data_IF_072442649896
#
_entry.id   IF_072442649896
#
_cell.length_a   1.000
_cell.length_b   1.000
_cell.length_c   1.000
_cell.angle_alpha   90.00
_cell.angle_beta   90.00
_cell.angle_gamma   90.00
#
_symmetry.space_group_name_H-M   'P 1'
#
loop_
_entity.id
_entity.type
_entity.pdbx_description
1 polymer ?
#
# COMPACT_ATOMS: atom_id res chain seq x y z
N UNK A 1 32.04 62.97 3.33
CA UNK A 1 33.06 62.22 4.25
C UNK A 1 32.91 61.75 5.45
N UNK A 2 32.75 60.34 5.56
CA UNK A 2 34.42 59.31 5.50
C UNK A 2 34.11 60.11 7.35
N UNK A 3 34.24 58.69 7.46
CA UNK A 3 35.29 57.76 8.30
C UNK A 3 34.84 56.70 9.24
N UNK A 4 35.40 55.76 8.95
CA UNK A 4 35.45 54.26 8.50
C UNK A 4 35.39 53.12 9.80
N UNK A 5 34.58 53.21 10.31
CA UNK A 5 34.74 51.81 11.64
C UNK A 5 35.83 50.72 11.27
N UNK A 6 36.65 50.75 10.71
CA UNK A 6 37.51 50.10 10.57
C UNK A 6 38.98 49.36 11.21
N UNK A 7 38.99 49.82 12.53
CA UNK A 7 40.11 50.35 13.43
C UNK A 7 39.94 48.88 14.31
N UNK A 8 38.70 48.17 14.55
CA UNK A 8 38.83 47.55 15.67
C UNK A 8 38.80 45.87 15.50
N UNK A 9 39.07 45.45 13.91
CA UNK A 9 38.54 44.11 13.65
C UNK A 9 40.29 43.90 13.29
N UNK A 10 41.24 44.22 13.52
CA UNK A 10 42.43 44.16 12.70
C UNK A 10 43.77 43.80 14.04
N UNK A 11 43.33 43.65 15.06
CA UNK A 11 44.23 43.36 16.22
C UNK A 11 44.11 41.72 16.84
N UNK A 12 42.30 41.15 16.20
CA UNK A 12 42.75 39.55 16.88
C UNK A 12 42.96 38.81 16.39
N UNK A 13 43.66 39.10 15.38
CA UNK A 13 44.37 37.78 14.55
C UNK A 13 45.81 38.21 14.14
N UNK A 14 46.36 38.07 15.73
CA UNK A 14 47.90 37.87 15.44
C UNK A 14 48.17 37.02 16.62
N UNK A 15 48.78 36.19 16.37
CA UNK A 15 49.46 35.36 17.74
C UNK A 15 48.16 34.03 18.18
N UNK A 16 48.90 32.53 17.71
CA UNK A 16 48.26 31.66 18.17
C UNK A 16 48.56 30.29 17.17
N UNK A 17 50.26 30.04 17.40
CA UNK A 17 50.51 28.75 16.50
C UNK A 17 50.24 27.39 17.33
N UNK A 18 49.06 26.85 17.17
CA UNK A 18 48.59 25.37 17.25
C UNK A 18 48.19 24.49 15.67
N UNK A 19 48.47 23.43 16.22
CA UNK A 19 48.97 22.02 15.01
C UNK A 19 47.42 21.92 14.68
N UNK A 20 47.65 21.55 13.38
CA UNK A 20 46.26 21.66 12.46
C UNK A 20 45.35 19.97 13.15
N UNK A 21 44.33 20.44 13.93
CA UNK A 21 43.60 19.15 14.51
C UNK A 21 43.25 19.00 13.41
N UNK A 22 42.80 18.07 12.79
CA UNK A 22 41.94 17.22 11.75
C UNK A 22 40.81 16.74 12.15
N UNK A 23 40.05 17.78 11.95
CA UNK A 23 38.54 17.69 12.38
C UNK A 23 37.92 16.40 10.83
N UNK A 24 37.60 15.80 11.16
CA UNK A 24 36.74 14.93 9.96
C UNK A 24 35.65 15.39 10.12
N UNK A 25 35.49 16.25 8.46
CA UNK A 25 34.05 17.04 7.78
C UNK A 25 33.22 15.78 8.41
N UNK A 26 31.91 16.53 8.58
CA UNK A 26 30.74 15.45 8.45
C UNK A 26 30.44 14.97 7.52
N UNK A 27 30.69 13.70 7.59
CA UNK A 27 30.10 12.72 6.57
C UNK A 27 28.47 13.49 5.98
N UNK A 28 28.47 13.55 4.40
CA UNK A 28 27.31 14.23 4.14
C UNK A 28 25.95 12.86 4.81
N UNK A 29 25.25 13.42 5.47
CA UNK A 29 23.99 12.68 5.45
C UNK A 29 23.19 12.28 4.32
N UNK A 30 23.41 10.80 4.36
CA UNK A 30 22.57 10.24 3.16
C UNK A 30 21.23 10.88 3.43
N UNK A 31 20.56 11.91 2.55
CA UNK A 31 19.32 11.81 2.92
C UNK A 31 18.67 10.72 2.08
N UNK A 32 17.83 10.16 3.05
CA UNK A 32 16.71 9.22 1.86
C UNK A 32 16.70 9.71 0.53
N UNK A 33 17.06 8.82 -0.03
CA UNK A 33 16.44 8.96 -1.53
C UNK A 33 14.53 8.89 -1.31
N UNK A 34 14.19 9.80 -2.04
CA UNK A 34 12.73 10.15 -2.21
C UNK A 34 12.03 8.58 -2.70
N UNK A 35 11.44 7.78 -1.99
CA UNK A 35 10.45 6.68 -2.14
C UNK A 35 9.84 6.47 -3.43
N UNK A 36 10.09 5.78 -4.21
CA UNK A 36 8.78 6.05 -5.75
C UNK A 36 7.68 5.67 -5.46
N UNK A 37 6.85 6.22 -6.31
CA UNK A 37 5.34 6.19 -6.02
C UNK A 37 5.13 4.77 -5.89
N UNK A 38 5.58 4.25 -6.82
CA UNK A 38 5.20 2.55 -6.81
C UNK A 38 5.79 1.86 -5.43
N UNK A 39 6.91 2.39 -4.83
CA UNK A 39 7.46 1.70 -4.08
C UNK A 39 6.53 1.73 -2.72
N UNK A 40 5.94 3.37 -2.48
CA UNK A 40 4.89 3.37 -1.45
C UNK A 40 3.61 2.70 -1.46
N UNK A 41 3.12 2.28 -3.25
CA UNK A 41 1.87 1.27 -3.21
C UNK A 41 2.25 0.29 -2.55
N UNK A 42 3.73 -0.44 -2.83
CA UNK A 42 3.66 -1.43 -2.23
C UNK A 42 3.67 -1.50 -1.00
N UNK A 43 4.59 -0.66 -0.29
CA UNK A 43 4.24 -0.30 1.13
C UNK A 43 3.05 -0.48 1.67
N UNK A 44 1.99 0.67 1.35
CA UNK A 44 0.56 0.17 1.28
C UNK A 44 -0.21 -0.49 1.37
N UNK A 45 0.24 -1.77 0.64
CA UNK A 45 -0.54 -3.16 0.22
C UNK A 45 0.32 -4.18 1.03
N UNK A 46 1.92 -3.42 1.36
CA UNK A 46 1.99 -4.82 2.60
C UNK A 46 1.53 -4.33 3.97
N UNK A 47 1.13 -3.42 4.31
CA UNK A 47 0.74 -3.31 5.81
C UNK A 47 -0.54 -3.21 5.59
N UNK A 48 -1.60 -3.19 4.51
CA UNK A 48 -3.16 -3.48 4.40
C UNK A 48 -3.49 -4.72 4.12
N UNK A 49 -3.14 -5.62 2.83
CA UNK A 49 -3.82 -6.78 3.18
C UNK A 49 -3.57 -7.67 3.58
N UNK A 50 -3.02 -7.75 4.58
CA UNK A 50 -3.11 -8.80 5.76
C UNK A 50 -4.05 -8.48 6.79
N UNK A 51 -4.36 -7.62 6.90
CA UNK A 51 -5.68 -6.98 8.07
C UNK A 51 -6.79 -7.29 7.00
N UNK A 52 -7.34 -7.43 5.59
CA UNK A 52 -8.11 -7.48 4.61
C UNK A 52 -8.13 -9.30 4.65
N UNK A 53 -6.93 -9.76 4.41
CA UNK A 53 -6.78 -11.51 4.08
C UNK A 53 -7.18 -11.77 5.71
N UNK A 54 -6.92 -11.55 6.24
CA UNK A 54 -7.59 -12.52 7.49
C UNK A 54 -9.13 -12.29 7.94
N UNK A 55 -9.65 -11.26 7.62
CA UNK A 55 -10.99 -10.92 7.67
C UNK A 55 -12.04 -11.97 6.27
N UNK A 56 -11.24 -11.78 5.82
CA UNK A 56 -11.70 -12.60 4.28
C UNK A 56 -11.23 -14.00 4.42
N UNK A 57 -10.27 -14.59 4.75
CA UNK A 57 -10.07 -16.18 5.14
C UNK A 57 -10.72 -16.76 6.18
N UNK A 58 -11.95 -15.95 7.28
CA UNK A 58 -12.70 -16.39 7.67
C UNK A 58 -14.26 -16.38 7.48
N UNK A 59 -14.04 -15.91 6.18
CA UNK A 59 -15.12 -16.06 5.42
C UNK A 59 -16.28 -17.29 5.39
N UNK A 60 -17.40 -17.00 5.86
CA UNK A 60 -18.39 -18.27 5.17
C UNK A 60 -19.59 -18.02 4.89
N UNK A 61 -21.00 -18.45 3.95
CA UNK A 61 -21.80 -18.32 3.57
C UNK A 61 -22.47 -17.05 4.37
N UNK A 62 -23.07 -17.41 5.67
CA UNK A 62 -23.70 -16.36 6.28
C UNK A 62 -22.88 -15.10 6.78
N UNK A 63 -22.15 -15.34 6.68
CA UNK A 63 -21.04 -13.95 6.86
C UNK A 63 -21.06 -13.07 5.82
N UNK A 64 -21.46 -13.81 4.48
CA UNK A 64 -21.32 -12.81 3.34
C UNK A 64 -22.43 -12.39 2.88
N UNK A 65 -23.82 -13.20 3.26
CA UNK A 65 -25.05 -13.13 3.25
C UNK A 65 -25.40 -11.74 3.90
N UNK A 66 -24.88 -11.85 5.08
CA UNK A 66 -24.86 -10.62 6.15
C UNK A 66 -24.46 -9.54 5.79
N UNK A 67 -23.47 -9.33 5.54
CA UNK A 67 -22.53 -8.51 5.64
C UNK A 67 -21.52 -7.89 4.54
N UNK A 68 -21.91 -8.42 3.04
CA UNK A 68 -21.42 -7.85 1.67
C UNK A 68 -21.38 -6.58 1.92
N UNK A 69 -22.55 -5.66 2.13
CA UNK A 69 -22.41 -4.34 2.05
C UNK A 69 -21.30 -3.66 2.81
N UNK A 70 -21.17 -3.88 4.36
CA UNK A 70 -19.93 -3.50 5.18
C UNK A 70 -18.87 -4.03 4.53
N UNK A 71 -18.58 -5.35 3.95
CA UNK A 71 -17.45 -5.33 3.33
C UNK A 71 -16.81 -4.83 1.82
N UNK A 72 -18.01 -4.35 1.08
CA UNK A 72 -18.10 -3.70 -0.30
C UNK A 72 -18.23 -2.26 -0.18
N UNK A 73 -18.20 -1.88 1.18
CA UNK A 73 -17.92 0.09 1.04
C UNK A 73 -17.33 0.31 2.62
N UNK A 74 -16.42 1.80 2.35
CA UNK A 74 -15.67 2.20 2.88
C UNK A 74 -14.66 1.18 3.48
N UNK A 75 -13.97 0.67 4.25
CA UNK A 75 -12.68 0.44 4.61
C UNK A 75 -13.02 -1.15 4.78
N UNK A 76 -13.91 -1.85 4.30
CA UNK A 76 -14.32 -3.44 4.28
C UNK A 76 -13.27 -4.08 3.06
N UNK A 77 -13.32 -5.64 4.06
CA UNK A 77 -11.83 -6.02 3.38
C UNK A 77 -12.46 -6.78 1.97
N UNK A 78 -13.56 -6.78 1.42
CA UNK A 78 -13.68 -6.86 -0.33
C UNK A 78 -12.59 -5.73 -1.03
N UNK A 79 -13.61 -4.37 -0.82
CA UNK A 79 -13.20 -3.01 -1.19
C UNK A 79 -12.24 -2.80 -1.05
N UNK A 80 -11.33 -2.77 0.16
CA UNK A 80 -10.12 -2.44 0.61
C UNK A 80 -8.87 -3.30 -0.09
N UNK A 81 -9.43 -4.86 -0.09
CA UNK A 81 -8.22 -5.91 -1.10
C UNK A 81 -8.76 -5.21 -2.36
N UNK A 82 -9.65 -5.38 -2.94
CA UNK A 82 -9.81 -4.53 -4.37
C UNK A 82 -9.00 -3.73 -4.78
N UNK A 83 -9.43 -2.14 -4.09
CA UNK A 83 -8.36 -1.09 -4.16
C UNK A 83 -7.10 -1.11 -3.97
N UNK A 84 -6.43 -2.26 -3.48
CA UNK A 84 -4.81 -2.19 -3.40
C UNK A 84 -4.16 -3.01 -4.17
N UNK A 85 -5.26 -3.87 -4.94
CA UNK A 85 -4.83 -4.90 -6.19
C UNK A 85 -4.84 -4.10 -7.07
N UNK A 86 -5.70 -2.88 -7.61
CA UNK A 86 -6.39 -1.84 -7.90
C UNK A 86 -4.91 -1.07 -7.85
N UNK A 87 -4.35 -0.63 -6.90
CA UNK A 87 -3.02 0.22 -7.33
C UNK A 87 -2.04 -0.41 -7.50
N UNK A 88 -1.33 -1.69 -7.18
CA UNK A 88 -0.63 -2.91 -7.84
C UNK A 88 -0.56 -2.87 -9.76
N UNK A 89 -1.81 -3.11 -9.85
CA UNK A 89 -2.26 -3.43 -10.74
C UNK A 89 -1.88 -1.99 -11.96
N UNK A 90 -1.92 -0.46 -11.48
CA UNK A 90 -1.90 0.34 -12.03
C UNK A 90 -0.59 1.23 -12.11
N UNK A 91 0.34 0.91 -10.98
CA UNK A 91 1.52 1.61 -10.51
C UNK A 91 2.43 0.56 -10.65
N UNK A 92 2.74 -0.61 -10.44
CA UNK A 92 3.64 -1.35 -10.55
C UNK A 92 3.66 -1.94 -11.67
N UNK A 93 4.61 -2.72 -11.66
CA UNK A 93 5.30 -3.45 -13.27
C UNK A 93 5.67 -5.21 -12.74
N UNK A 94 6.10 -5.96 -13.81
CA UNK A 94 6.47 -7.18 -13.89
C UNK A 94 4.99 -8.05 -13.57
N UNK A 95 5.63 -9.09 -12.48
CA UNK A 95 4.84 -10.15 -12.16
C UNK A 95 3.55 -9.33 -11.22
N UNK A 96 3.89 -8.86 -10.05
CA UNK A 96 3.37 -7.94 -9.34
C UNK A 96 2.38 -7.79 -10.01
N UNK A 97 2.29 -7.00 -11.07
CA UNK A 97 1.13 -6.33 -11.78
C UNK A 97 0.13 -7.07 -12.53
N UNK A 98 0.70 -8.33 -13.29
CA UNK A 98 0.32 -9.42 -13.91
C UNK A 98 -0.77 -10.33 -12.78
N UNK A 99 -0.08 -10.90 -11.56
CA UNK A 99 -0.71 -11.24 -10.46
C UNK A 99 -1.98 -10.42 -9.84
N UNK A 100 -1.85 -8.74 -9.77
CA UNK A 100 -3.23 -8.45 -9.33
C UNK A 100 -3.93 -8.71 -10.25
N UNK A 101 -3.36 -8.11 -11.36
CA UNK A 101 -4.50 -8.22 -12.58
C UNK A 101 -5.58 -9.54 -12.71
N UNK A 102 -4.46 -10.82 -12.47
CA UNK A 102 -5.10 -12.04 -12.31
C UNK A 102 -6.65 -11.85 -11.46
N UNK A 103 -5.71 -11.71 -10.20
CA UNK A 103 -6.66 -11.41 -9.11
C UNK A 103 -8.00 -10.72 -9.10
N UNK A 104 -8.50 -9.52 -9.38
CA UNK A 104 -8.96 -8.52 -10.04
C UNK A 104 -10.28 -9.59 -10.42
N UNK A 105 -9.61 -10.36 -12.05
CA UNK A 105 -9.93 -10.76 -13.21
C UNK A 105 -10.62 -12.21 -12.75
N UNK A 106 -10.21 -13.00 -11.47
CA UNK A 106 -10.51 -14.34 -11.35
C UNK A 106 -12.24 -13.97 -11.16
N UNK A 107 -13.23 -14.50 -11.67
CA UNK A 107 -14.67 -15.20 -11.62
C UNK A 107 -14.83 -15.74 -9.97
N UNK A 108 -15.39 -14.74 -9.45
CA UNK A 108 -16.08 -15.58 -8.25
C UNK A 108 -18.07 -15.78 -8.33
N UNK A 109 -18.05 -17.20 -8.17
CA UNK A 109 -19.34 -17.21 -9.20
C UNK A 109 -19.81 -17.17 -10.39
N UNK A 110 -18.96 -16.44 -11.72
CA UNK A 110 -19.14 -15.89 -12.66
C UNK A 110 -19.22 -14.18 -12.57
N UNK A 111 -18.74 -13.64 -11.32
CA UNK A 111 -18.79 -12.15 -11.09
C UNK A 111 -17.45 -11.95 -11.01
N UNK A 112 -16.42 -11.46 -11.78
CA UNK A 112 -15.17 -10.93 -11.67
C UNK A 112 -14.83 -10.14 -10.53
N UNK A 113 -13.85 -10.26 -9.78
CA UNK A 113 -13.61 -10.93 -7.90
C UNK A 113 -13.54 -8.75 -8.15
N UNK A 114 -13.20 -8.34 -8.84
CA UNK A 114 -13.13 -6.64 -8.93
C UNK A 114 -14.88 -5.57 -8.52
N UNK A 115 -15.86 -6.94 -8.80
CA UNK A 115 -16.87 -6.11 -8.74
C UNK A 115 -17.60 -6.47 -7.60
N UNK A 116 -16.89 -7.35 -6.70
CA UNK A 116 -17.14 -7.88 -5.50
C UNK A 116 -17.16 -7.05 -4.41
N UNK A 117 -16.23 -5.77 -4.53
CA UNK A 117 -15.94 -4.68 -3.81
C UNK A 117 -17.31 -3.39 -3.76
N UNK A 118 -18.27 -3.72 -4.39
CA UNK A 118 -19.22 -2.80 -4.69
C UNK A 118 -20.33 -3.17 -4.74
N UNK A 119 -21.01 -2.20 -4.30
CA UNK A 119 -22.90 -2.94 -3.40
C UNK A 119 -23.66 -1.96 -4.68
N UNK A 120 -24.82 -2.57 -4.55
CA UNK A 120 -25.72 -2.24 -5.79
C UNK A 120 -25.21 -2.67 -7.49
N UNK A 121 -24.72 -3.16 -7.28
CA UNK A 121 -24.03 -3.98 -8.64
C UNK A 121 -24.48 -5.65 -8.66
N UNK A 122 -23.66 -6.31 -9.72
CA UNK A 122 -23.86 -7.51 -10.18
C UNK A 122 -23.79 -8.83 -8.76
N UNK A 123 -22.27 -8.06 -8.37
CA UNK A 123 -22.42 -8.74 -6.75
C UNK A 123 -23.56 -8.88 -5.83
N UNK A 124 -23.92 -7.53 -5.23
CA UNK A 124 -24.67 -7.06 -4.41
C UNK A 124 -26.29 -8.00 -4.65
N UNK A 125 -26.65 -8.24 -6.39
CA UNK A 125 -27.72 -8.70 -6.46
C UNK A 125 -27.22 -10.19 -7.07
N UNK A 126 -26.53 -10.63 -6.78
CA UNK A 126 -25.94 -12.47 -6.52
C UNK A 126 -26.43 -12.65 -5.52
N UNK A 127 -25.81 -11.84 -4.11
CA UNK A 127 -25.60 -12.21 -3.03
C UNK A 127 -27.37 -12.24 -2.44
N UNK A 128 -28.09 -11.07 -3.20
CA UNK A 128 -29.51 -11.02 -2.90
C UNK A 128 -30.64 -11.81 -3.78
N UNK A 129 -29.51 -12.99 -4.33
CA UNK A 129 -30.57 -13.86 -4.61
C UNK A 129 -31.67 -15.31 -4.38
N UNK A 130 -30.63 -15.32 -2.68
CA UNK A 130 -30.79 -16.26 -2.38
C UNK A 130 -30.15 -17.78 -2.41
N UNK A 131 -29.29 -17.47 -3.27
CA UNK A 131 -28.67 -18.96 -3.84
C UNK A 131 -27.64 -19.16 -2.21
N UNK A 132 -27.19 -20.63 -2.55
CA UNK A 132 -26.09 -20.79 -1.16
C UNK A 132 -24.94 -20.11 -1.68
N UNK A 133 -24.07 -19.62 -0.87
CA UNK A 133 -22.88 -18.54 -1.27
C UNK A 133 -21.62 -19.36 -0.59
N UNK A 134 -21.91 -20.35 -0.41
CA UNK A 134 -20.91 -21.18 0.27
C UNK A 134 -19.88 -21.39 -0.96
N UNK A 135 -19.98 -21.29 -2.19
CA UNK A 135 -19.02 -21.36 -2.96
C UNK A 135 -18.32 -19.94 -3.63
N UNK A 136 -19.25 -19.03 -3.22
CA UNK A 136 -18.63 -17.41 -3.28
C UNK A 136 -17.41 -17.36 -2.50
N UNK A 137 -17.96 -17.27 -1.01
CA UNK A 137 -17.23 -17.41 0.03
C UNK A 137 -16.08 -18.25 -0.02
N UNK A 138 -15.98 -19.89 -0.28
CA UNK A 138 -15.02 -20.22 -1.19
C UNK A 138 -13.80 -20.18 -1.89
N UNK A 139 -14.20 -19.27 -3.03
CA UNK A 139 -13.38 -18.64 -4.41
C UNK A 139 -12.88 -17.33 -3.30
N UNK A 140 -13.63 -16.44 -2.57
CA UNK A 140 -13.34 -15.49 -2.15
C UNK A 140 -11.84 -15.89 -0.83
N UNK A 141 -12.19 -17.03 -0.32
CA UNK A 141 -10.91 -17.27 0.30
C UNK A 141 -10.00 -17.87 -0.44
N UNK A 142 -10.07 -18.46 -1.79
CA UNK A 142 -9.16 -18.92 -2.39
C UNK A 142 -8.09 -17.67 -3.35
N UNK A 143 -8.84 -16.40 -3.07
CA UNK A 143 -8.19 -14.80 -3.69
C UNK A 143 -7.69 -14.70 -2.69
N UNK A 144 -7.95 -14.55 -1.68
CA UNK A 144 -7.29 -14.02 0.03
C UNK A 144 -5.89 -14.78 0.05
N UNK A 145 -5.83 -15.80 -0.09
CA UNK A 145 -4.98 -16.96 -0.66
C UNK A 145 -3.90 -16.42 -1.55
N UNK A 146 -4.38 -16.17 -2.36
CA UNK A 146 -3.17 -15.68 -3.78
C UNK A 146 -2.49 -14.46 -3.17
N UNK A 147 -3.87 -13.32 -2.54
CA UNK A 147 -2.70 -12.32 -2.06
C UNK A 147 -1.57 -12.31 -1.21
N UNK A 148 -1.30 -13.46 -1.08
CA UNK A 148 0.20 -13.72 0.18
C UNK A 148 1.13 -13.80 -1.09
N UNK A 149 0.75 -14.11 -2.33
CA UNK A 149 1.91 -13.94 -3.42
C UNK A 149 1.81 -12.74 -4.07
N UNK A 150 1.28 -11.97 -3.70
CA UNK A 150 1.19 -10.46 -4.20
C UNK A 150 2.37 -9.83 -2.91
N UNK A 151 2.43 -10.34 -1.59
CA UNK A 151 3.48 -9.78 -0.78
C UNK A 151 4.53 -10.44 -1.11
N UNK A 152 4.88 -11.77 -1.68
CA UNK A 152 5.79 -12.11 -1.59
C UNK A 152 6.37 -11.39 -3.18
N UNK A 153 6.10 -11.20 -3.99
CA UNK A 153 6.39 -10.16 -5.05
C UNK A 153 6.59 -8.99 -5.01
N UNK A 154 6.43 -8.21 -3.82
CA UNK A 154 6.68 -6.82 -3.41
C UNK A 154 7.89 -6.25 -3.33
#
# INVERSE_FOLDING_TARGET
>A
MAHSVIGFIQRMFSEGSHKPVVTPAPTPAQMPSPTSFSDSIKQLAAETLPKYMQQLNSLDAEMLQKNHDQFATGSGPLRGSITQCQGLMQFCGGELQAEASAILNTPVCGIPFSQWGTIGGAASAYVASGVDLTQAANEIKGLAQQMQKLLSLM
#
